data_IF_049043722246
#
_entry.id   IF_049043722246
#
_cell.length_a   1.000
_cell.length_b   1.000
_cell.length_c   1.000
_cell.angle_alpha   90.00
_cell.angle_beta   90.00
_cell.angle_gamma   90.00
#
_symmetry.space_group_name_H-M   'P 1'
#
loop_
_entity.id
_entity.type
_entity.pdbx_description
1 polymer ?
#
# COMPACT_ATOMS: atom_id res chain seq x y z
N UNK A 1 -7.04 15.36 26.44
CA UNK A 1 -6.60 14.29 25.62
C UNK A 1 -6.87 13.63 24.76
N UNK A 2 -6.24 13.59 23.29
CA UNK A 2 -6.29 12.91 22.66
C UNK A 2 -6.29 11.17 22.81
N UNK A 3 -7.32 10.57 22.77
CA UNK A 3 -7.83 9.73 22.89
C UNK A 3 -6.60 8.48 22.32
N UNK A 4 -5.62 7.39 22.71
CA UNK A 4 -5.00 6.63 22.45
C UNK A 4 -5.50 5.71 21.24
N UNK A 5 -5.23 5.60 19.83
CA UNK A 5 -5.64 5.16 18.62
C UNK A 5 -4.94 4.01 18.36
N UNK A 6 -4.85 2.94 18.22
CA UNK A 6 -4.46 1.90 17.42
C UNK A 6 -4.75 2.07 15.86
N UNK A 7 -3.49 1.76 15.68
CA UNK A 7 -3.67 1.82 14.04
C UNK A 7 -4.64 0.81 13.35
N UNK A 8 -5.07 -0.32 14.03
CA UNK A 8 -6.46 -1.07 13.47
C UNK A 8 -7.71 -0.23 13.25
N UNK A 9 -7.93 0.29 14.28
CA UNK A 9 -9.18 1.17 14.55
C UNK A 9 -8.93 2.50 13.17
N UNK A 10 -7.48 2.91 12.84
CA UNK A 10 -8.21 3.91 11.84
C UNK A 10 -7.95 2.96 10.26
N UNK A 11 -7.61 1.87 10.73
CA UNK A 11 -8.04 1.10 9.10
C UNK A 11 -9.07 0.68 9.25
N UNK A 12 -9.41 -0.10 9.90
CA UNK A 12 -11.46 -0.26 10.09
C UNK A 12 -12.12 0.88 9.90
N UNK A 13 -11.92 2.46 10.19
CA UNK A 13 -12.63 3.58 9.74
C UNK A 13 -12.21 4.01 8.86
N UNK A 14 -11.05 3.90 7.94
CA UNK A 14 -11.16 4.20 6.55
C UNK A 14 -11.35 3.12 5.35
N UNK A 15 -11.21 1.99 5.93
CA UNK A 15 -11.42 0.96 5.00
C UNK A 15 -13.36 0.57 4.46
N UNK A 16 -14.29 0.97 5.82
CA UNK A 16 -15.82 1.43 5.19
C UNK A 16 -16.25 2.40 4.55
N UNK A 17 -15.50 3.76 4.34
CA UNK A 17 -15.48 4.89 3.31
C UNK A 17 -14.95 4.69 2.33
N UNK A 18 -14.32 3.56 1.85
CA UNK A 18 -13.94 3.37 0.41
C UNK A 18 -15.04 2.90 -0.35
N UNK A 19 -15.36 3.64 -1.59
CA UNK A 19 -16.73 3.21 -2.57
C UNK A 19 -16.22 2.76 -3.60
N UNK A 20 -14.67 2.41 -4.18
CA UNK A 20 -14.26 2.26 -5.24
C UNK A 20 -14.94 0.77 -6.04
N UNK A 21 -15.25 1.10 -7.14
CA UNK A 21 -15.90 0.54 -7.59
C UNK A 21 -14.94 -0.37 -9.16
N UNK A 22 -14.08 -1.46 -8.69
CA UNK A 22 -12.68 -1.74 -9.98
C UNK A 22 -13.69 -2.00 -11.22
N UNK A 23 -14.47 -2.78 -11.47
CA UNK A 23 -15.35 -3.27 -12.58
C UNK A 23 -15.73 -1.77 -13.38
N UNK A 24 -16.48 -0.72 -12.85
CA UNK A 24 -16.37 0.39 -12.99
C UNK A 24 -15.87 1.58 -13.10
N UNK A 25 -14.61 1.20 -12.40
CA UNK A 25 -12.86 1.88 -12.07
C UNK A 25 -13.55 3.57 -11.96
N UNK A 26 -14.63 3.81 -11.22
CA UNK A 26 -14.75 5.15 -10.57
C UNK A 26 -15.08 4.68 -8.75
N UNK A 27 -14.74 5.86 -8.35
CA UNK A 27 -15.21 5.90 -6.56
C UNK A 27 -14.11 6.46 -6.15
N UNK A 28 -13.76 6.37 -4.58
CA UNK A 28 -13.11 6.55 -3.27
C UNK A 28 -12.28 5.48 -2.90
N UNK A 29 -10.84 5.96 -3.16
CA UNK A 29 -9.64 4.92 -2.89
C UNK A 29 -9.39 5.92 -1.62
N UNK A 30 -8.56 5.43 -0.63
CA UNK A 30 -7.40 5.88 0.14
C UNK A 30 -5.96 5.87 -0.47
N UNK A 31 -5.51 7.32 0.00
CA UNK A 31 -3.81 7.80 -0.82
C UNK A 31 -3.13 7.69 0.47
N UNK A 32 -2.32 7.24 0.15
CA UNK A 32 -0.65 8.06 0.95
C UNK A 32 -0.40 9.63 0.00
N UNK A 33 0.14 10.24 0.73
CA UNK A 33 0.36 11.89 0.70
C UNK A 33 1.74 11.89 0.99
N UNK A 34 2.97 11.81 -0.09
CA UNK A 34 4.23 12.52 0.23
C UNK A 34 4.46 13.73 -0.45
N UNK A 35 5.45 14.55 0.56
CA UNK A 35 5.42 15.61 0.33
C UNK A 35 7.12 15.44 0.27
N UNK A 36 7.37 16.50 -0.86
CA UNK A 36 9.12 16.45 -1.28
C UNK A 36 9.17 17.88 -1.87
N UNK A 37 10.70 18.10 -1.87
CA UNK A 37 11.08 19.50 -2.59
C UNK A 37 11.01 18.89 -3.99
N UNK A 38 10.18 20.28 -4.64
CA UNK A 38 9.99 20.47 -5.63
C UNK A 38 11.42 20.28 -6.54
N UNK A 39 12.84 20.44 -5.49
CA UNK A 39 13.93 20.65 -6.89
C UNK A 39 14.02 18.95 -6.87
N UNK A 40 13.71 17.90 -6.30
CA UNK A 40 14.03 16.55 -6.20
C UNK A 40 12.99 15.78 -6.94
N UNK A 41 11.82 16.91 -7.65
CA UNK A 41 10.92 15.71 -7.80
C UNK A 41 10.98 14.89 -9.31
N UNK A 42 11.06 15.65 -9.92
CA UNK A 42 11.34 15.04 -11.28
C UNK A 42 12.24 13.67 -11.43
N UNK A 43 13.24 13.20 -9.83
CA UNK A 43 14.05 12.42 -9.65
C UNK A 43 13.65 11.52 -8.78
N UNK A 44 12.34 11.77 -7.95
CA UNK A 44 11.42 11.04 -6.96
C UNK A 44 10.71 10.37 -8.19
N UNK A 45 9.32 11.19 -9.32
CA UNK A 45 8.71 10.81 -10.12
C UNK A 45 9.01 9.39 -10.67
N UNK A 46 10.62 9.25 -11.51
CA UNK A 46 11.27 8.21 -12.11
C UNK A 46 11.89 7.42 -11.06
N UNK A 47 11.66 7.37 -10.04
CA UNK A 47 12.28 5.91 -8.77
C UNK A 47 10.55 5.76 -8.82
N UNK A 48 9.60 6.52 -8.62
CA UNK A 48 8.01 5.86 -9.03
C UNK A 48 7.45 5.23 -9.72
N UNK A 49 8.35 5.53 -10.91
CA UNK A 49 7.89 4.88 -12.41
C UNK A 49 8.48 3.89 -12.25
N UNK A 50 9.81 3.92 -11.91
CA UNK A 50 10.60 2.34 -11.23
C UNK A 50 9.75 1.34 -10.59
N UNK A 51 9.93 1.81 -9.53
CA UNK A 51 8.68 0.71 -8.67
C UNK A 51 7.63 0.71 -9.05
N UNK A 52 7.12 1.46 -9.91
CA UNK A 52 5.20 1.26 -10.31
C UNK A 52 5.51 0.21 -11.14
N UNK A 53 6.50 0.46 -12.07
CA UNK A 53 6.72 -0.82 -13.46
C UNK A 53 7.41 -2.10 -12.99
N UNK A 54 7.84 -1.80 -12.00
CA UNK A 54 8.33 -2.93 -11.04
C UNK A 54 7.38 -4.23 -10.62
N UNK A 55 5.82 -3.37 -10.24
CA UNK A 55 5.27 -4.36 -9.08
C UNK A 55 5.40 -4.08 -8.52
N UNK A 56 6.16 -3.00 -7.58
CA UNK A 56 6.09 -3.00 -5.94
C UNK A 56 5.35 -1.43 -5.75
N UNK A 57 4.67 -1.64 -6.28
CA UNK A 57 3.37 -0.33 -5.86
C UNK A 57 1.67 -0.72 -5.95
N UNK A 58 0.98 0.00 -5.23
CA UNK A 58 -0.81 -0.79 -5.50
C UNK A 58 -1.17 -0.66 -6.37
N UNK A 59 -1.03 0.88 -7.45
CA UNK A 59 -1.47 0.98 -8.53
C UNK A 59 -0.56 1.77 -8.90
N UNK A 60 -0.42 2.04 -10.45
CA UNK A 60 -0.41 3.24 -11.31
C UNK A 60 -0.69 4.38 -11.32
N UNK A 61 -1.59 4.19 -10.45
CA UNK A 61 -2.28 6.20 -10.51
C UNK A 61 -1.42 6.56 -9.42
N UNK A 62 -1.46 8.32 -9.73
CA UNK A 62 -1.03 8.64 -9.24
C UNK A 62 -1.40 10.33 -8.91
N UNK A 63 -1.80 11.08 -8.24
CA UNK A 63 -1.61 12.84 -7.81
C UNK A 63 -0.52 13.46 -7.72
N UNK A 64 -0.64 14.67 -8.58
CA UNK A 64 0.66 15.67 -8.26
C UNK A 64 -0.28 16.71 -7.83
N UNK A 65 -0.01 17.68 -6.27
CA UNK A 65 -0.70 18.48 -5.67
C UNK A 65 0.39 19.40 -5.59
N UNK A 66 0.16 20.13 -6.76
CA UNK A 66 1.41 21.86 -6.34
C UNK A 66 1.54 22.72 -5.54
N UNK A 67 2.20 23.30 -5.44
CA UNK A 67 2.94 24.07 -4.22
C UNK A 67 1.60 24.76 -4.24
N UNK A 68 1.09 25.43 -3.12
CA UNK A 68 0.09 26.35 -2.41
C UNK A 68 -1.10 25.13 -2.95
N UNK A 69 -1.56 24.60 -3.43
CA UNK A 69 -2.78 23.68 -3.50
C UNK A 69 -2.71 23.61 -2.11
N UNK A 70 -3.96 22.91 -2.44
CA UNK A 70 -4.84 22.12 -1.07
C UNK A 70 -5.93 20.86 -1.40
N UNK A 71 -5.54 19.99 -1.04
CA UNK A 71 -6.06 18.44 -0.24
C UNK A 71 -6.83 17.80 0.59
N UNK A 72 -7.52 17.35 1.06
CA UNK A 72 -8.24 17.77 2.49
C UNK A 72 -8.22 18.90 2.82
N UNK A 73 -7.19 18.64 4.57
CA UNK A 73 -7.02 19.63 5.51
C UNK A 73 -5.59 19.89 5.06
N UNK A 74 -4.40 19.44 4.31
CA UNK A 74 -3.21 19.71 3.67
C UNK A 74 -2.79 20.70 3.13
N UNK A 75 -2.27 21.64 3.04
CA UNK A 75 -2.16 22.59 2.33
C UNK A 75 -0.40 22.19 1.60
N UNK A 76 -0.10 22.15 0.80
CA UNK A 76 0.93 22.22 -0.11
C UNK A 76 1.74 23.52 0.26
N UNK A 77 3.33 23.77 0.88
CA UNK A 77 3.66 24.70 1.13
C UNK A 77 4.56 24.76 -0.13
N UNK A 78 4.86 26.35 -0.50
CA UNK A 78 6.25 26.86 -1.51
C UNK A 78 7.03 26.29 -1.46
N UNK A 79 7.73 25.58 -2.77
CA UNK A 79 9.00 25.01 -2.80
C UNK A 79 8.54 23.29 -2.49
N UNK A 80 7.65 22.84 -2.34
CA UNK A 80 6.56 21.55 -1.85
C UNK A 80 6.05 20.89 -2.78
N UNK A 81 6.31 19.84 -3.15
CA UNK A 81 5.12 19.23 -3.98
C UNK A 81 4.69 17.70 -3.45
N UNK A 82 3.32 17.45 -3.36
CA UNK A 82 2.36 16.86 -2.92
C UNK A 82 2.45 15.44 -4.27
N UNK A 83 2.87 14.28 -3.76
CA UNK A 83 2.34 12.99 -4.38
C UNK A 83 1.06 11.93 -3.86
N UNK A 84 0.39 12.00 -4.35
CA UNK A 84 -0.63 11.03 -3.54
C UNK A 84 -0.80 9.97 -4.71
N UNK A 85 -0.68 8.58 -3.73
CA UNK A 85 -0.43 7.11 -4.36
C UNK A 85 -1.48 6.11 -3.42
N UNK A 86 -2.10 5.32 -4.30
CA UNK A 86 -2.88 3.98 -3.69
C UNK A 86 -2.43 3.48 -2.36
N UNK A 87 -2.54 3.41 -1.44
CA UNK A 87 -3.02 2.95 0.09
C UNK A 87 -3.50 1.07 -0.39
N UNK A 88 -2.66 0.54 0.18
CA UNK A 88 -2.66 -1.17 -0.29
C UNK A 88 -4.36 -1.50 0.82
N UNK A 89 -4.66 -0.19 1.51
CA UNK A 89 -5.79 -0.62 2.45
C UNK A 89 -7.06 -0.32 1.61
N UNK A 90 -7.60 0.33 0.58
CA UNK A 90 -8.23 0.43 -0.18
C UNK A 90 -8.58 -1.33 -0.77
N UNK A 91 -7.76 -2.38 -1.09
CA UNK A 91 -8.27 -3.33 -1.21
C UNK A 91 -9.02 -4.34 0.21
N UNK A 92 -8.98 -3.87 1.10
CA UNK A 92 -9.28 -4.22 2.28
C UNK A 92 -11.10 -3.69 2.14
N UNK A 93 -10.92 -2.48 1.93
CA UNK A 93 -12.42 -1.50 1.60
C UNK A 93 -13.35 -2.12 0.56
N UNK A 94 -12.19 -2.69 -0.54
CA UNK A 94 -13.19 -3.10 -1.90
C UNK A 94 -13.66 -4.45 -1.36
N UNK A 95 -13.06 -5.38 -0.72
CA UNK A 95 -13.39 -6.65 -0.01
C UNK A 95 -14.12 -6.72 0.85
N UNK A 96 -14.17 -5.66 1.54
CA UNK A 96 -15.55 -5.83 2.69
C UNK A 96 -16.80 -5.21 1.23
N UNK A 97 -16.49 -4.51 0.99
CA UNK A 97 -17.64 -3.83 0.02
C UNK A 97 -18.56 -5.31 -0.99
N UNK A 98 -17.64 -6.03 -0.97
CA UNK A 98 -17.89 -6.80 -1.79
C UNK A 98 -18.90 -8.29 -0.65
N UNK A 99 -18.87 -7.86 0.20
CA UNK A 99 -19.38 -8.72 1.60
C UNK A 99 -18.50 -9.59 2.37
N UNK A 100 -17.45 -9.29 1.67
CA UNK A 100 -16.06 -10.16 2.44
C UNK A 100 -15.50 -9.75 3.79
N UNK A 101 -15.44 -10.14 4.76
CA UNK A 101 -15.16 -9.30 6.65
C UNK A 101 -13.60 -10.11 6.18
N UNK A 102 -13.15 -8.79 5.50
CA UNK A 102 -11.41 -9.33 5.86
C UNK A 102 -10.73 -8.36 6.98
N UNK A 103 -10.12 -8.76 7.74
CA UNK A 103 -9.26 -8.82 8.93
C UNK A 103 -7.79 -8.13 8.20
N UNK A 104 -7.09 -7.05 8.57
CA UNK A 104 -5.83 -6.50 8.65
C UNK A 104 -5.31 -7.38 9.87
N UNK A 105 -3.88 -7.85 9.81
CA UNK A 105 -3.75 -8.39 10.79
C UNK A 105 -2.23 -7.68 11.38
N UNK A 106 -1.28 -7.55 10.22
CA UNK A 106 0.10 -7.31 10.23
C UNK A 106 0.42 -6.47 8.95
N UNK A 107 1.65 -5.33 9.12
CA UNK A 107 2.94 -4.64 8.36
C UNK A 107 3.85 -5.27 8.72
N UNK A 108 4.68 -5.69 7.41
CA UNK A 108 6.06 -5.94 7.68
C UNK A 108 6.72 -6.18 7.05
N UNK A 109 8.39 -6.58 6.52
CA UNK A 109 9.22 -7.04 5.55
C UNK A 109 9.11 -8.35 5.29
N UNK A 110 9.32 -8.47 3.29
CA UNK A 110 8.97 -9.94 2.62
C UNK A 110 10.07 -10.00 2.45
N UNK A 111 10.70 -10.79 2.92
CA UNK A 111 12.00 -11.33 1.40
C UNK A 111 11.44 -11.78 0.40
N UNK A 112 12.42 -11.36 -0.66
CA UNK A 112 12.06 -12.13 -2.17
C UNK A 112 13.32 -12.68 -2.87
N UNK A 113 12.99 -13.80 -3.50
CA UNK A 113 14.55 -14.67 -3.92
C UNK A 113 13.87 -14.28 -4.89
N UNK A 114 14.41 -14.09 -6.36
CA UNK A 114 14.32 -14.72 -7.62
C UNK A 114 12.98 -14.42 -8.09
N UNK A 115 12.17 -12.99 -7.52
CA UNK A 115 11.27 -12.86 -8.00
C UNK A 115 9.87 -13.32 -7.03
N UNK A 116 9.89 -14.18 -6.23
CA UNK A 116 9.22 -15.12 -5.76
C UNK A 116 9.34 -14.56 -3.85
N UNK A 117 8.32 -14.86 -3.51
CA UNK A 117 8.28 -14.39 -2.17
C UNK A 117 8.59 -15.24 -1.28
N UNK A 118 9.52 -15.17 -0.03
CA UNK A 118 9.39 -16.46 0.64
C UNK A 118 8.79 -16.31 2.29
N UNK A 119 9.10 -15.72 2.97
CA UNK A 119 8.89 -15.04 4.11
C UNK A 119 8.65 -13.79 5.15
N UNK A 120 7.77 -13.52 5.84
CA UNK A 120 8.09 -11.94 6.28
C UNK A 120 9.23 -12.49 7.54
N UNK A 121 10.26 -10.95 7.90
CA UNK A 121 11.55 -11.15 8.05
C UNK A 121 11.23 -10.38 9.71
N UNK A 122 10.15 -9.45 9.44
CA UNK A 122 9.40 -8.93 10.01
C UNK A 122 8.77 -8.34 10.24
N UNK A 123 7.81 -8.39 11.68
CA UNK A 123 6.55 -7.79 11.71
C UNK A 123 6.01 -7.21 12.82
N UNK A 124 5.15 -6.44 12.53
CA UNK A 124 4.56 -5.95 13.40
C UNK A 124 2.94 -5.91 13.11
N UNK A 125 1.83 -6.23 14.64
CA UNK A 125 0.33 -6.39 14.19
C UNK A 125 0.21 -4.79 14.42
N UNK A 126 -1.36 -4.90 13.88
CA UNK A 126 -2.10 -3.60 14.15
C UNK A 126 -2.62 -3.29 15.01
N UNK A 127 -2.90 -4.47 15.78
CA UNK A 127 -4.12 -4.00 16.85
C UNK A 127 -2.88 -3.48 18.23
N UNK A 128 -1.14 -3.62 18.08
CA UNK A 128 -0.28 -3.55 18.97
C UNK A 128 0.53 -2.50 19.24
N UNK A 129 0.04 -1.61 17.62
CA UNK A 129 0.97 -0.37 17.29
C UNK A 129 -0.14 0.83 17.17
N UNK A 130 0.52 2.03 17.69
CA UNK A 130 0.04 3.24 17.40
C UNK A 130 0.15 4.26 16.14
N UNK A 131 1.51 3.94 15.63
CA UNK A 131 2.31 3.86 14.06
C UNK A 131 2.00 2.85 13.39
N UNK A 132 2.11 3.93 12.09
CA UNK A 132 2.11 2.33 11.12
C UNK A 132 3.54 1.90 10.99
N UNK A 133 3.25 0.19 10.52
CA UNK A 133 4.31 -0.79 10.84
C UNK A 133 5.22 -0.14 10.03
N UNK A 134 4.72 -0.15 8.40
CA UNK A 134 5.55 0.03 7.42
C UNK A 134 6.35 1.58 7.21
N UNK A 135 5.99 2.39 8.01
CA UNK A 135 6.62 3.35 8.07
C UNK A 135 8.12 3.00 9.35
N UNK A 136 7.76 2.49 10.24
CA UNK A 136 8.87 1.79 11.56
C UNK A 136 9.49 1.49 10.38
N UNK A 137 9.74 -0.15 9.63
CA UNK A 137 10.58 -1.00 8.97
C UNK A 137 11.13 0.45 7.88
N UNK A 138 10.35 0.96 7.26
CA UNK A 138 11.05 2.02 6.34
C UNK A 138 12.14 3.11 6.82
N UNK A 139 11.69 3.83 7.94
CA UNK A 139 12.74 4.48 8.76
C UNK A 139 13.81 3.98 9.71
N UNK A 140 13.64 2.46 9.94
CA UNK A 140 14.88 1.51 10.39
C UNK A 140 15.56 0.92 9.19
N UNK A 141 15.59 1.27 8.01
CA UNK A 141 16.40 0.91 6.50
C UNK A 141 16.12 -0.29 6.48
N UNK A 142 15.12 -1.29 6.66
CA UNK A 142 14.69 -2.96 6.85
C UNK A 142 14.57 -3.37 5.14
N UNK A 143 14.17 -1.81 4.33
CA UNK A 143 13.89 -2.66 3.04
C UNK A 143 15.35 -2.57 2.36
N UNK A 144 14.98 -3.26 0.88
CA UNK A 144 15.96 -3.32 -0.35
C UNK A 144 15.11 -3.06 -1.29
N UNK A 145 14.84 -2.31 -1.49
CA UNK A 145 13.80 -1.69 -2.89
C UNK A 145 14.58 -1.81 -3.82
N UNK A 146 15.56 -1.16 -3.92
CA UNK A 146 16.72 -1.03 -4.93
C UNK A 146 17.15 -1.67 -5.24
N UNK A 147 17.50 -2.89 -4.24
CA UNK A 147 18.44 -3.52 -4.62
C UNK A 147 17.18 -5.25 -5.57
N UNK A 148 15.74 -5.42 -4.89
CA UNK A 148 14.50 -6.13 -5.91
C UNK A 148 14.62 -5.88 -7.03
N UNK A 149 14.85 -4.68 -7.60
CA UNK A 149 14.11 -4.08 -8.58
C UNK A 149 15.52 -4.43 -9.67
N UNK A 150 16.44 -4.32 -9.08
CA UNK A 150 18.11 -4.34 -9.70
C UNK A 150 18.35 -6.54 -10.01
N UNK A 151 17.66 -7.34 -9.39
CA UNK A 151 18.50 -8.23 -9.38
C UNK A 151 16.97 -9.37 -9.06
N UNK A 152 16.28 -9.21 -8.97
CA UNK A 152 14.84 -9.70 -8.06
C UNK A 152 14.51 -10.14 -6.91
N UNK A 153 15.41 -9.81 -6.21
CA UNK A 153 16.11 -10.41 -4.92
C UNK A 153 16.26 -9.34 -4.25
N UNK A 154 15.38 -9.06 -2.46
CA UNK A 154 15.26 -8.17 -2.29
C UNK A 154 14.47 -8.57 -0.66
N UNK A 155 14.41 -7.44 -0.01
CA UNK A 155 13.35 -7.02 1.48
C UNK A 155 12.46 -5.74 0.70
N UNK A 156 11.03 -5.98 0.59
CA UNK A 156 10.12 -5.02 0.22
C UNK A 156 8.78 -5.27 1.35
N UNK A 157 8.39 -4.11 1.60
CA UNK A 157 6.99 -3.61 2.44
C UNK A 157 5.88 -4.65 2.05
N UNK A 158 5.27 -4.97 3.06
CA UNK A 158 3.95 -6.07 2.64
C UNK A 158 2.96 -6.02 4.01
N UNK A 159 1.93 -6.24 3.56
CA UNK A 159 0.88 -6.44 4.63
C UNK A 159 0.14 -7.72 4.42
N UNK A 160 -0.02 -8.14 5.43
CA UNK A 160 -0.69 -9.33 5.86
C UNK A 160 -2.60 -9.42 6.26
N UNK A 161 -3.51 -9.84 5.47
CA UNK A 161 -4.54 -9.73 6.44
C UNK A 161 -5.35 -10.98 6.02
N UNK A 162 -6.49 -11.66 6.78
CA UNK A 162 -6.94 -12.92 7.12
C UNK A 162 -8.47 -12.88 6.72
N UNK A 163 -8.97 -13.42 6.04
CA UNK A 163 -10.52 -13.84 5.60
C UNK A 163 -11.25 -15.25 5.95
N UNK A 164 -12.09 -15.33 5.59
CA UNK A 164 -13.13 -16.53 6.13
C UNK A 164 -12.66 -17.13 4.87
N UNK A 165 -12.27 -18.59 5.40
CA UNK A 165 -12.47 -19.67 3.74
C UNK A 165 -12.90 -19.74 3.16
N UNK A 166 -14.17 -20.09 3.60
CA UNK A 166 -15.50 -19.90 2.73
C UNK A 166 -15.67 -19.15 2.12
N UNK A 167 -14.61 -17.89 1.57
CA UNK A 167 -15.22 -16.64 1.05
C UNK A 167 -14.10 -17.22 -0.25
N UNK A 168 -13.10 -17.86 -0.39
CA UNK A 168 -12.31 -17.81 -1.54
C UNK A 168 -12.14 -17.40 -2.80
N UNK A 169 -13.56 -18.30 -3.29
CA UNK A 169 -13.97 -18.27 -4.67
C UNK A 169 -14.31 -16.65 -4.73
N UNK A 170 -15.48 -16.20 -3.87
CA UNK A 170 -15.42 -14.41 -4.31
C UNK A 170 -14.25 -13.80 -3.57
N UNK A 171 -13.01 -13.73 -2.76
CA UNK A 171 -12.72 -13.37 -2.82
C UNK A 171 -11.42 -13.28 -4.43
N UNK A 172 -11.07 -14.72 -4.70
CA UNK A 172 -10.42 -14.47 -6.02
C UNK A 172 -10.89 -13.85 -7.01
N UNK A 173 -12.19 -14.38 -7.42
CA UNK A 173 -12.95 -12.89 -8.41
C UNK A 173 -12.63 -11.14 -8.17
N UNK A 174 -13.03 -10.60 -6.70
CA UNK A 174 -12.68 -9.66 -6.25
C UNK A 174 -11.14 -9.13 -6.85
N UNK A 175 -10.51 -9.85 -6.37
CA UNK A 175 -9.00 -9.25 -6.68
C UNK A 175 -8.75 -9.34 -7.87
N UNK A 176 -8.96 -10.74 -8.99
CA UNK A 176 -9.25 -10.67 -10.30
C UNK A 176 -9.68 -8.88 -11.03
N UNK A 177 -10.82 -8.46 -10.78
CA UNK A 177 -11.27 -7.30 -10.97
C UNK A 177 -10.51 -6.00 -10.34
N UNK A 178 -9.85 -5.80 -9.24
CA UNK A 178 -9.08 -5.38 -9.02
C UNK A 178 -7.57 -5.24 -9.61
N UNK A 179 -6.90 -6.34 -10.29
CA UNK A 179 -5.92 -6.68 -10.96
C UNK A 179 -6.28 -5.92 -12.12
N UNK A 180 -7.38 -6.30 -13.15
CA UNK A 180 -8.47 -5.47 -14.41
C UNK A 180 -8.23 -3.97 -14.18
N UNK A 181 -8.48 -3.66 -13.15
CA UNK A 181 -8.49 -2.04 -12.70
C UNK A 181 -6.90 -1.68 -12.32
N UNK A 182 -6.06 -2.22 -12.56
CA UNK A 182 -4.59 -2.05 -12.23
C UNK A 182 -4.10 -1.49 -10.90
N UNK A 183 -5.27 -2.42 -10.00
CA UNK A 183 -4.24 -2.64 -8.77
C UNK A 183 -3.64 -4.27 -8.51
N UNK A 184 -2.60 -4.07 -8.88
CA UNK A 184 -1.91 -5.36 -9.41
C UNK A 184 -0.86 -5.66 -8.25
N UNK A 185 -1.45 -5.52 -6.84
CA UNK A 185 -0.71 -5.55 -5.96
C UNK A 185 -0.07 -6.79 -5.20
N UNK A 186 -0.47 -8.26 -5.45
CA UNK A 186 -1.44 -9.17 -4.77
C UNK A 186 -0.15 -10.09 -4.44
N UNK A 187 1.18 -9.95 -3.82
CA UNK A 187 2.01 -10.97 -3.33
C UNK A 187 1.26 -12.62 -3.53
N UNK A 188 0.80 -12.98 -2.63
CA UNK A 188 0.52 -14.55 -2.42
C UNK A 188 -1.10 -14.51 -1.83
N UNK A 189 -2.25 -15.23 -2.08
CA UNK A 189 -2.87 -15.73 -1.59
C UNK A 189 -3.13 -17.12 -1.14
N UNK A 190 -3.19 -17.25 0.25
CA UNK A 190 -2.71 -18.77 1.36
C UNK A 190 -3.51 -19.34 0.90
N UNK A 191 -3.29 -21.07 1.29
CA UNK A 191 -4.56 -22.06 1.39
C UNK A 191 -4.93 -21.69 2.84
N UNK A 192 -5.92 -22.58 2.56
CA UNK A 192 -7.20 -22.82 4.21
C UNK A 192 -6.46 -23.16 4.86
N UNK A 193 -6.52 -22.60 6.24
CA UNK A 193 -5.59 -22.86 7.62
C UNK A 193 -4.21 -23.47 7.40
N UNK A 194 -3.57 -22.80 6.51
CA UNK A 194 -2.38 -22.88 6.00
C UNK A 194 -1.65 -21.29 7.11
N UNK A 195 0.09 -21.67 6.65
CA UNK A 195 0.68 -20.60 6.95
C UNK A 195 0.57 -19.72 5.20
N UNK A 196 1.15 -18.62 6.13
CA UNK A 196 1.44 -17.63 4.36
C UNK A 196 2.57 -16.77 4.72
N UNK A 197 3.35 -17.11 3.98
CA UNK A 197 5.01 -16.72 3.92
C UNK A 197 5.72 -17.04 5.47
N UNK A 198 5.52 -17.93 6.09
CA UNK A 198 5.97 -18.21 7.68
C UNK A 198 5.08 -17.36 8.93
N UNK A 199 3.26 -16.78 8.09
CA UNK A 199 2.59 -16.26 9.09
C UNK A 199 2.02 -17.18 9.39
N UNK A 200 1.08 -17.77 10.88
CA UNK A 200 0.22 -18.74 11.04
C UNK A 200 -1.07 -17.87 10.79
N UNK A 201 -2.02 -18.17 10.31
CA UNK A 201 -3.59 -18.02 9.92
C UNK A 201 -4.07 -18.43 10.86
N UNK A 202 -5.25 -17.76 11.16
CA UNK A 202 -5.87 -18.09 12.30
C UNK A 202 -7.21 -19.27 11.35
N UNK A 203 -7.56 -20.01 12.23
CA UNK A 203 -8.62 -21.56 12.16
C UNK A 203 -9.78 -21.06 11.71
N UNK A 204 -10.24 -21.89 10.11
CA UNK A 204 -10.80 -21.52 9.20
C UNK A 204 -11.16 -20.14 8.66
N UNK A 205 -9.40 -20.04 8.56
CA UNK A 205 -9.47 -18.62 7.87
C UNK A 205 -8.42 -18.91 6.97
N UNK A 206 -8.31 -18.18 5.37
CA UNK A 206 -6.86 -17.73 4.67
C UNK A 206 -6.19 -16.31 4.70
N UNK A 207 -5.19 -16.61 4.32
CA UNK A 207 -4.06 -15.11 4.42
C UNK A 207 -3.84 -14.70 3.10
N UNK A 208 -4.04 -13.44 2.95
CA UNK A 208 -3.76 -12.76 2.01
C UNK A 208 -2.72 -11.34 1.85
N UNK A 209 -1.26 -11.80 1.35
CA UNK A 209 -0.55 -11.05 1.36
C UNK A 209 -0.59 -9.97 0.59
N UNK A 210 -0.23 -8.75 0.05
CA UNK A 210 -0.19 -7.80 -0.24
C UNK A 210 0.96 -6.72 -0.36
N UNK A 211 1.75 -6.21 -1.62
CA UNK A 211 2.79 -5.20 -1.44
C UNK A 211 2.35 -3.98 -0.75
N UNK A 212 2.71 -3.73 0.39
CA UNK A 212 2.98 -2.32 0.94
C UNK A 212 2.89 -1.12 -0.09
N UNK A 213 1.93 -0.12 0.05
CA UNK A 213 1.77 1.17 -0.74
C UNK A 213 2.85 2.14 -0.71
N UNK A 214 3.67 1.69 0.62
CA UNK A 214 4.89 2.57 0.75
C UNK A 214 6.45 2.53 -0.18
N UNK A 215 6.72 1.09 -0.81
CA UNK A 215 7.70 0.64 -1.49
C UNK A 215 8.35 1.59 -2.13
N UNK A 216 7.35 2.53 -3.49
CA UNK A 216 7.98 3.66 -3.85
C UNK A 216 8.32 4.90 -2.89
N UNK A 217 8.22 4.96 -1.76
CA UNK A 217 9.00 5.93 -0.75
C UNK A 217 9.93 5.23 -0.76
N UNK A 218 9.99 4.19 0.42
CA UNK A 218 11.49 3.61 0.37
C UNK A 218 12.10 3.38 -0.97
N UNK A 219 11.89 3.16 -1.99
CA UNK A 219 12.74 3.26 -2.94
C UNK A 219 13.52 4.71 -3.09
N UNK A 220 12.59 6.00 -2.86
CA UNK A 220 13.27 6.87 -2.98
C UNK A 220 14.18 6.88 -1.59
N UNK A 221 13.88 6.56 -0.32
CA UNK A 221 15.00 7.35 0.93
C UNK A 221 16.26 6.06 0.26
N UNK A 222 16.43 4.94 0.41
CA UNK A 222 17.59 4.45 -0.61
C UNK A 222 18.24 5.04 -1.25
N UNK A 223 17.78 5.97 -2.06
CA UNK A 223 18.68 6.80 -3.21
C UNK A 223 19.06 8.15 -2.31
N UNK A 224 18.79 8.29 -1.36
CA UNK A 224 19.42 9.49 -0.40
C UNK A 224 18.26 10.20 -0.36
N UNK A 225 17.42 10.40 -0.66
CA UNK A 225 16.18 11.56 -0.64
C UNK A 225 15.19 11.46 0.35
N UNK A 226 14.75 13.15 0.86
CA UNK A 226 14.02 12.81 1.70
C UNK A 226 12.53 12.92 1.55
N UNK A 227 12.13 12.07 1.88
CA UNK A 227 10.22 11.94 2.00
C UNK A 227 9.63 11.97 2.98
N UNK A 228 9.11 12.76 3.01
CA UNK A 228 8.00 12.56 4.37
C UNK A 228 6.69 12.24 3.76
N UNK A 229 6.12 11.24 4.08
CA UNK A 229 4.78 10.56 3.79
C UNK A 229 3.33 10.39 4.92
N UNK A 230 2.30 10.42 4.88
CA UNK A 230 1.69 10.14 5.84
C UNK A 230 0.73 9.45 5.06
N UNK A 231 0.83 8.26 5.68
CA UNK A 231 0.12 6.83 5.29
C UNK A 231 -1.36 7.31 5.39
N UNK A 232 -2.32 6.73 4.83
CA UNK A 232 -3.52 6.48 4.97
C UNK A 232 -4.51 8.06 5.35
N UNK A 233 -3.67 8.49 4.24
CA UNK A 233 -3.44 10.58 4.97
C UNK A 233 -5.30 10.65 4.33
N UNK A 234 -5.66 10.66 3.37
CA UNK A 234 -7.93 10.68 2.69
C UNK A 234 -8.06 9.66 1.58
N UNK A 235 -9.39 9.77 1.46
CA UNK A 235 -10.03 9.54 0.92
C UNK A 235 -10.21 10.65 -0.55
N UNK A 236 -9.56 9.71 -2.03
CA UNK A 236 -9.68 10.40 -3.20
C UNK A 236 -10.46 9.57 -4.01
N UNK A 237 -11.12 10.50 -5.37
CA UNK A 237 -11.76 10.04 -6.32
C UNK A 237 -10.67 9.46 -7.01
N UNK A 238 -10.69 8.19 -7.55
CA UNK A 238 -9.61 7.93 -8.63
C UNK A 238 -9.67 8.21 -10.01
N UNK A 239 -10.88 8.82 -10.32
CA UNK A 239 -10.80 9.51 -11.27
C UNK A 239 -10.12 11.14 -11.56
N UNK A 240 -9.84 11.72 -10.36
CA UNK A 240 -8.54 12.40 -10.10
C UNK A 240 -7.16 12.42 -10.20
N UNK A 241 -7.28 11.29 -10.20
CA UNK A 241 -5.42 10.16 -10.45
C UNK A 241 -5.29 10.08 -12.00
N UNK A 242 -4.04 10.20 -12.16
CA UNK A 242 -3.70 9.86 -13.85
C UNK A 242 -2.24 8.99 -13.43
N UNK A 243 -2.09 8.10 -14.33
CA UNK A 243 -1.27 6.93 -14.85
C UNK A 243 -0.30 7.84 -14.80
N UNK A 244 0.95 7.06 -14.22
CA UNK A 244 2.88 7.42 -14.12
C UNK A 244 2.66 7.91 -15.01
N UNK A 245 2.70 7.51 -16.45
CA UNK A 245 3.39 7.36 -17.59
C UNK A 245 2.98 8.97 -17.98
N UNK A 246 1.91 9.26 -17.71
CA UNK A 246 0.90 10.73 -18.08
C UNK A 246 1.77 11.63 -17.81
N UNK A 247 2.83 11.26 -16.84
CA UNK A 247 3.36 12.51 -15.74
C UNK A 247 4.71 12.77 -16.17
N UNK A 248 4.70 14.30 -16.78
CA UNK A 248 6.09 14.92 -17.34
C UNK A 248 7.10 15.40 -16.52
#
# INVERSE_FOLDING_TARGET
MADLMFIISRIENMMYEVTFDPVKRNGKIIVNISIVNESDFKKIIGLFRQAIHSGLAVSPYIKIIRPEEKIGNLKIETGKVGIATACSITIDGVLLKAGIPIKPKLGGVVEIHEGSPLRFTDVLTYDSTTIDPLDVFMSQELTSVTQMINTGTGKILANLREAPMSARDRIEQVLDSLVESGFSCILEVGEPNNDILGIQVGRDKLGIAVIGGTNPMALVQENGININTQEMSILLDIEEMSHIDEIK
#
